data_IF_798492956046
#
_entry.id   IF_798492956046
#
_cell.length_a   1.000
_cell.length_b   1.000
_cell.length_c   1.000
_cell.angle_alpha   90.00
_cell.angle_beta   90.00
_cell.angle_gamma   90.00
#
_symmetry.space_group_name_H-M   'P 1'
#
loop_
_entity.id
_entity.type
_entity.pdbx_description
1 polymer ?
#
# COMPACT_ATOMS: atom_id res chain seq x y z
N UNK A 1 -8.00 -3.32 -9.58
CA UNK A 1 -6.84 -3.66 -8.25
C UNK A 1 -6.16 -2.86 -7.84
N UNK A 2 -4.56 -2.66 -7.91
CA UNK A 2 -3.90 -1.45 -7.60
C UNK A 2 -4.64 -0.21 -7.42
N UNK A 3 -4.57 0.17 -8.40
CA UNK A 3 -5.42 1.72 -8.51
C UNK A 3 -6.11 2.25 -8.29
N UNK A 4 -7.50 0.95 -8.13
CA UNK A 4 -8.95 1.09 -7.39
C UNK A 4 -8.78 1.00 -5.70
N UNK A 5 -7.66 -0.08 -5.53
CA UNK A 5 -7.31 0.10 -3.80
C UNK A 5 -6.73 1.62 -3.49
N UNK A 6 -5.84 1.89 -4.12
CA UNK A 6 -5.27 3.27 -4.34
C UNK A 6 -6.21 4.28 -3.54
N UNK A 7 -7.28 4.25 -5.08
CA UNK A 7 -8.02 5.68 -5.00
C UNK A 7 -9.33 5.38 -3.77
N UNK A 8 -9.49 3.90 -3.16
CA UNK A 8 -10.32 3.79 -2.12
C UNK A 8 -9.74 4.45 -0.49
N UNK A 9 -8.08 3.97 -0.23
CA UNK A 9 -7.65 4.52 0.84
C UNK A 9 -7.40 5.73 0.81
N UNK A 10 -7.32 6.44 -0.49
CA UNK A 10 -7.03 7.77 -0.23
C UNK A 10 -8.29 8.66 -0.20
N UNK A 11 -9.54 8.42 -0.71
CA UNK A 11 -10.77 8.43 -0.13
C UNK A 11 -11.09 8.79 1.06
N UNK A 12 -10.85 7.33 1.53
CA UNK A 12 -10.57 7.01 2.92
C UNK A 12 -9.83 8.21 3.82
N UNK A 13 -9.07 8.12 3.33
CA UNK A 13 -7.68 9.49 4.47
C UNK A 13 -8.53 10.61 4.40
N UNK A 14 -9.58 11.24 3.54
CA UNK A 14 -9.80 12.75 3.31
C UNK A 14 -10.82 12.87 4.67
N UNK A 15 -11.37 11.59 4.94
CA UNK A 15 -12.67 11.38 5.75
C UNK A 15 -12.26 12.17 7.11
N UNK A 16 -12.71 13.04 7.91
CA UNK A 16 -12.71 13.41 8.91
C UNK A 16 -12.52 12.30 10.50
N UNK A 17 -11.37 11.73 11.14
CA UNK A 17 -11.48 11.01 12.19
C UNK A 17 -12.62 11.35 13.26
N UNK A 18 -13.51 10.13 13.80
CA UNK A 18 -14.02 10.28 14.51
C UNK A 18 -13.47 9.81 16.06
N UNK A 19 -14.30 10.11 16.87
CA UNK A 19 -13.83 9.55 18.16
C UNK A 19 -13.51 7.72 18.70
N UNK A 20 -14.85 7.47 17.91
CA UNK A 20 -14.85 5.88 17.78
C UNK A 20 -14.21 5.25 17.27
N UNK A 21 -13.90 6.00 15.75
CA UNK A 21 -13.16 5.54 14.35
C UNK A 21 -12.42 6.22 14.13
N UNK A 22 -11.00 5.82 14.23
CA UNK A 22 -9.96 6.37 12.97
C UNK A 22 -9.69 5.63 12.25
N UNK A 23 -9.78 5.70 10.80
CA UNK A 23 -9.43 5.17 9.50
C UNK A 23 -7.66 4.71 9.76
N UNK A 24 -7.08 5.70 10.43
CA UNK A 24 -5.69 5.84 10.30
C UNK A 24 -5.06 4.60 11.46
N UNK A 25 -5.60 4.32 12.07
CA UNK A 25 -5.35 2.99 13.23
C UNK A 25 -6.26 1.44 12.27
N UNK A 26 -6.84 1.78 11.41
CA UNK A 26 -6.98 0.65 10.61
C UNK A 26 -6.24 0.23 9.95
N UNK A 27 -5.66 1.10 8.58
CA UNK A 27 -4.79 1.00 7.32
C UNK A 27 -3.80 1.64 7.43
N UNK A 28 -2.60 1.26 7.44
CA UNK A 28 -0.98 2.24 7.08
C UNK A 28 -1.37 2.99 6.22
N UNK A 29 -1.47 2.90 4.98
CA UNK A 29 -1.87 3.63 3.76
C UNK A 29 -2.41 5.30 4.15
N UNK A 30 -3.35 5.14 4.58
CA UNK A 30 -4.37 6.34 5.68
C UNK A 30 -3.28 7.32 6.01
N UNK A 31 -2.96 6.32 7.05
CA UNK A 31 -2.05 7.55 7.94
C UNK A 31 -0.45 7.52 6.97
N UNK A 32 -0.35 6.99 6.06
CA UNK A 32 1.02 7.74 5.44
C UNK A 32 -0.03 9.13 4.26
N UNK A 33 -0.98 9.10 3.93
CA UNK A 33 -1.71 10.13 3.17
C UNK A 33 -1.83 10.96 3.82
N UNK A 34 -2.23 11.18 5.13
CA UNK A 34 -2.64 11.99 6.10
C UNK A 34 -1.67 12.78 6.60
N UNK A 35 -0.08 11.99 6.18
CA UNK A 35 0.72 12.23 7.19
C UNK A 35 2.04 12.95 5.74
N UNK A 36 1.14 12.93 4.61
CA UNK A 36 2.45 13.63 3.31
C UNK A 36 3.34 12.46 2.90
N UNK A 37 3.11 11.24 3.59
CA UNK A 37 4.68 10.76 2.99
C UNK A 37 5.07 10.44 2.00
N UNK A 38 6.16 10.20 0.96
CA UNK A 38 6.36 9.86 -0.29
C UNK A 38 5.70 9.30 -0.75
N UNK A 39 5.24 9.64 -2.22
CA UNK A 39 4.89 8.76 -3.19
C UNK A 39 5.37 7.27 -3.45
N UNK A 40 6.36 7.19 -3.36
CA UNK A 40 7.19 6.13 -3.49
C UNK A 40 6.97 5.22 -2.43
N UNK A 41 7.28 5.85 -1.08
CA UNK A 41 6.26 5.52 0.29
C UNK A 41 5.43 4.23 0.06
N UNK A 42 4.33 4.89 -0.26
CA UNK A 42 2.72 4.42 -0.77
C UNK A 42 3.08 3.45 -1.42
N UNK A 43 3.44 3.90 -2.61
CA UNK A 43 3.49 2.61 -4.09
C UNK A 43 4.13 1.73 -3.54
N UNK A 44 5.11 1.21 -3.11
CA UNK A 44 5.98 0.31 -2.68
C UNK A 44 4.87 -0.62 -1.21
N UNK A 45 4.76 0.31 -0.41
CA UNK A 45 3.64 -0.11 0.74
C UNK A 45 2.46 -0.68 0.23
N UNK A 46 1.49 0.05 -0.77
CA UNK A 46 0.59 -1.00 -1.58
C UNK A 46 0.94 -1.88 -2.42
N UNK A 47 2.16 -2.25 -3.09
CA UNK A 47 2.64 -3.37 -3.42
C UNK A 47 3.15 -4.46 -2.38
N UNK A 48 3.37 -4.21 -1.72
CA UNK A 48 3.46 -5.43 -0.53
C UNK A 48 2.35 -5.97 0.29
N UNK A 49 0.94 -5.08 -0.16
CA UNK A 49 -0.21 -5.42 0.75
C UNK A 49 -0.49 -6.68 -0.91
N UNK A 50 -0.01 -6.90 -1.64
CA UNK A 50 -0.60 -7.43 -2.69
C UNK A 50 0.14 -8.71 -3.03
N UNK A 51 1.38 -8.43 -2.20
CA UNK A 51 2.58 -9.34 -2.70
C UNK A 51 2.24 -10.53 -1.30
N UNK A 52 1.22 -9.85 -0.98
CA UNK A 52 1.30 -10.97 0.69
C UNK A 52 1.14 -12.85 0.09
N UNK A 53 1.72 -13.51 0.51
CA UNK A 53 1.36 -15.10 0.46
C UNK A 53 -0.18 -15.51 0.49
N UNK A 54 -0.45 -14.51 1.55
CA UNK A 54 -2.46 -14.72 2.35
C UNK A 54 -2.76 -14.63 1.31
N UNK A 55 -2.80 -14.15 -0.17
CA UNK A 55 -3.56 -13.96 -1.05
C UNK A 55 -3.36 -15.25 -2.20
N UNK A 56 -2.67 -16.30 -1.97
CA UNK A 56 -2.76 -17.47 -2.81
C UNK A 56 -3.78 -18.25 -3.00
N UNK A 57 -5.18 -17.85 -2.58
CA UNK A 57 -6.40 -18.63 -2.26
C UNK A 57 -6.89 -18.80 -3.71
N UNK A 58 -7.21 -18.17 -4.62
CA UNK A 58 -7.21 -18.20 -5.92
C UNK A 58 -6.70 -17.44 -7.10
N UNK A 59 -6.91 -18.25 -8.28
CA UNK A 59 -5.57 -17.98 -9.96
C UNK A 59 -5.99 -16.60 -10.24
N UNK A 60 -6.81 -15.61 -9.60
CA UNK A 60 -6.74 -14.75 -9.90
C UNK A 60 -5.76 -13.76 -8.87
N UNK A 61 -5.77 -13.80 -7.70
CA UNK A 61 -5.03 -13.48 -6.49
C UNK A 61 -3.62 -13.36 -6.49
N UNK A 62 -3.54 -15.14 -7.24
CA UNK A 62 -2.08 -15.73 -7.35
C UNK A 62 -1.51 -14.88 -8.54
N UNK A 63 -2.27 -14.17 -9.79
CA UNK A 63 -1.92 -12.91 -11.15
C UNK A 63 -1.35 -12.10 -10.40
N UNK A 64 -2.15 -11.29 -9.37
CA UNK A 64 -1.81 -9.84 -8.99
C UNK A 64 -0.72 -9.96 -7.95
N UNK A 65 -0.54 -11.07 -7.35
CA UNK A 65 0.42 -11.36 -6.43
C UNK A 65 1.72 -11.41 -7.01
N UNK A 66 2.04 -12.20 -8.13
CA UNK A 66 3.38 -12.03 -8.98
C UNK A 66 3.74 -10.95 -9.59
N UNK A 67 2.47 -10.46 -10.53
CA UNK A 67 2.92 -9.32 -10.44
C UNK A 67 3.41 -8.14 -9.20
N UNK A 68 2.84 -7.66 -8.37
CA UNK A 68 3.25 -7.16 -7.03
C UNK A 68 4.59 -7.64 -6.98
N UNK A 69 4.92 -8.99 -6.75
CA UNK A 69 6.55 -9.33 -6.29
C UNK A 69 7.42 -8.67 -7.41
N UNK A 70 6.72 -8.97 -8.83
CA UNK A 70 7.85 -8.23 -10.01
C UNK A 70 8.32 -6.46 -9.80
N UNK A 71 6.99 -6.46 -9.74
CA UNK A 71 7.24 -4.92 -9.32
C UNK A 71 8.24 -4.27 -8.03
N UNK A 72 7.83 -4.88 -7.31
CA UNK A 72 8.65 -4.87 -5.84
C UNK A 72 10.15 -4.80 -6.20
N UNK A 73 10.42 -6.12 -6.81
CA UNK A 73 12.18 -6.48 -7.06
C UNK A 73 12.83 -5.71 -8.09
N UNK A 74 11.93 -4.61 -8.96
CA UNK A 74 12.09 -3.66 -9.93
C UNK A 74 12.70 -2.16 -8.82
N UNK A 75 12.03 -2.17 -7.86
CA UNK A 75 12.25 -1.30 -6.81
C UNK A 75 13.54 -1.27 -6.34
N UNK A 76 14.71 -0.56 -6.81
CA UNK A 76 16.28 -0.91 -6.14
C UNK A 76 16.37 0.55 -5.20
N UNK A 77 17.87 0.62 -5.09
CA UNK A 77 18.17 1.64 -3.78
C UNK A 77 18.28 3.12 -4.62
N UNK A 78 18.18 3.05 -5.81
CA UNK A 78 18.03 4.51 -6.40
C UNK A 78 16.77 5.15 -6.60
N UNK A 79 15.53 3.89 -6.78
CA UNK A 79 14.24 4.49 -6.58
C UNK A 79 14.08 4.75 -4.81
N UNK A 80 14.54 3.99 -4.23
CA UNK A 80 14.09 4.15 -2.54
C UNK A 80 15.25 4.11 -1.47
N UNK A 81 15.28 4.50 -0.73
CA UNK A 81 16.56 4.44 0.33
C UNK A 81 15.48 4.17 1.56
N UNK A 82 16.20 2.36 1.72
CA UNK A 82 15.20 1.76 2.23
C UNK A 82 15.37 1.83 3.90
N UNK A 83 16.07 2.74 4.20
CA UNK A 83 16.46 3.02 5.71
C UNK A 83 15.04 4.27 6.41
N UNK A 84 14.76 5.00 4.85
CA UNK A 84 13.61 6.01 5.15
C UNK A 84 12.46 5.15 5.37
N UNK A 85 12.38 4.27 4.90
CA UNK A 85 11.35 3.40 4.44
C UNK A 85 11.00 2.07 6.36
N UNK A 86 11.82 2.00 6.73
CA UNK A 86 12.23 1.06 8.00
C UNK A 86 11.66 1.92 9.12
#
# INVERSE_FOLDING_TARGET
>A
AFREEYSRLYQLSKEQPSQSNDPRLQHVLVYFFQNKAPERVIERTLLEQFADRNLSYDERSISIMKVARAKLKDIGPNDMDMKDYE
#
